data_IF_488045636587
#
_entry.id   IF_488045636587
#
_cell.length_a   1.000
_cell.length_b   1.000
_cell.length_c   1.000
_cell.angle_alpha   90.00
_cell.angle_beta   90.00
_cell.angle_gamma   90.00
#
_symmetry.space_group_name_H-M   'P 1'
#
loop_
_entity.id
_entity.type
_entity.pdbx_description
1 polymer ?
#
# COMPACT_ATOMS: atom_id res chain seq x y z
N UNK A 1 19.09 -3.58 -0.18
CA UNK A 1 17.92 -3.14 -0.72
C UNK A 1 16.46 -4.08 -0.16
N UNK A 2 16.55 -5.28 -0.82
CA UNK A 2 15.41 -6.14 -0.29
C UNK A 2 15.40 -6.66 0.92
N UNK A 3 16.38 -6.78 1.58
CA UNK A 3 16.48 -6.90 3.21
C UNK A 3 15.84 -5.47 4.19
N UNK A 4 16.18 -4.86 3.77
CA UNK A 4 15.91 -3.33 4.46
C UNK A 4 14.21 -3.61 4.42
N UNK A 5 13.51 -3.74 3.15
CA UNK A 5 12.12 -3.85 2.80
C UNK A 5 11.39 -4.93 3.83
N UNK A 6 12.08 -6.39 3.69
CA UNK A 6 11.34 -7.65 4.42
C UNK A 6 12.01 -7.32 5.76
N UNK A 7 12.66 -6.52 6.27
CA UNK A 7 12.99 -6.02 7.68
C UNK A 7 11.78 -5.22 8.03
N UNK A 8 11.45 -4.29 7.35
CA UNK A 8 10.07 -3.71 7.65
C UNK A 8 9.06 -4.04 7.47
N UNK A 9 8.62 -5.11 6.27
CA UNK A 9 7.60 -5.77 6.10
C UNK A 9 7.71 -6.73 7.55
N UNK A 10 8.55 -7.25 7.92
CA UNK A 10 8.17 -8.31 8.95
C UNK A 10 7.96 -7.71 10.56
N UNK A 11 9.09 -6.34 11.24
CA UNK A 11 8.18 -5.40 12.00
C UNK A 11 7.10 -4.99 11.67
N UNK A 12 6.08 -4.66 10.72
CA UNK A 12 5.34 -4.29 10.09
C UNK A 12 3.97 -5.03 10.93
N UNK A 13 4.42 -6.13 9.90
CA UNK A 13 3.61 -7.49 10.66
C UNK A 13 3.28 -7.64 11.81
N UNK A 14 4.32 -8.08 13.03
CA UNK A 14 4.64 -8.16 13.88
C UNK A 14 3.68 -6.94 14.78
N UNK A 15 3.85 -6.38 14.37
CA UNK A 15 2.95 -4.79 15.09
C UNK A 15 1.48 -4.85 14.62
N UNK A 16 0.96 -4.94 13.26
CA UNK A 16 -0.37 -5.42 12.94
C UNK A 16 -0.66 -6.79 11.91
N UNK A 17 -0.96 -7.86 12.88
CA UNK A 17 -1.21 -9.31 11.79
C UNK A 17 -2.36 -8.89 11.20
N UNK A 18 -2.70 -8.01 10.64
CA UNK A 18 -4.23 -7.58 9.87
C UNK A 18 -3.76 -7.15 8.33
N UNK A 19 -2.46 -6.29 8.49
CA UNK A 19 -1.83 -6.20 7.00
C UNK A 19 -0.85 -7.67 6.77
N UNK A 20 -1.45 -7.97 5.51
CA UNK A 20 -1.17 -9.23 4.94
C UNK A 20 -0.17 -9.19 3.85
N UNK A 21 -0.80 -7.98 2.94
CA UNK A 21 0.18 -7.80 1.96
C UNK A 21 1.21 -6.62 1.54
N UNK A 22 2.17 -6.42 1.51
CA UNK A 22 3.16 -5.49 1.54
C UNK A 22 3.61 -5.00 -0.03
N UNK A 23 3.72 -4.22 -0.25
CA UNK A 23 4.91 -3.62 -1.46
C UNK A 23 5.38 -2.40 -1.93
N UNK A 24 6.68 -2.15 -2.31
CA UNK A 24 7.03 -1.06 -2.94
C UNK A 24 7.19 -0.98 -3.99
N UNK A 25 6.53 0.37 -4.62
CA UNK A 25 7.16 1.22 -5.76
C UNK A 25 7.98 2.14 -5.76
N UNK A 26 8.35 2.59 -6.84
CA UNK A 26 9.27 3.20 -6.96
C UNK A 26 9.05 3.61 -8.42
N UNK A 27 8.74 5.33 -8.67
CA UNK A 27 8.50 5.57 -10.40
C UNK A 27 7.53 4.36 -11.15
N UNK A 28 6.72 4.63 -10.66
CA UNK A 28 5.43 3.51 -11.46
C UNK A 28 6.07 2.26 -11.50
N UNK A 29 6.84 1.48 -10.56
CA UNK A 29 8.06 -0.11 -10.47
C UNK A 29 7.70 -0.65 -9.73
N UNK A 30 7.30 -1.81 -9.25
CA UNK A 30 7.44 -3.04 -8.24
C UNK A 30 8.75 -2.96 -8.27
N UNK A 31 9.54 -2.41 -6.97
CA UNK A 31 10.87 -2.67 -6.36
C UNK A 31 10.88 -4.05 -5.48
N UNK A 32 10.08 -4.19 -4.76
CA UNK A 32 9.33 -5.53 -4.15
C UNK A 32 8.07 -5.70 -3.51
N UNK A 33 7.69 -6.85 -3.58
CA UNK A 33 6.28 -7.06 -3.41
C UNK A 33 6.41 -8.66 -2.40
N UNK A 34 5.47 -8.45 -1.59
CA UNK A 34 5.05 -9.91 -1.14
C UNK A 34 4.58 -10.93 -1.76
N UNK A 35 4.84 -12.20 -1.88
CA UNK A 35 4.61 -13.30 -2.70
C UNK A 35 3.33 -13.49 -2.64
N UNK A 36 2.65 -13.00 -2.14
CA UNK A 36 0.79 -13.40 -2.05
C UNK A 36 0.00 -12.36 -2.78
N UNK A 37 0.66 -11.55 -3.65
CA UNK A 37 -0.32 -10.84 -4.92
C UNK A 37 1.10 -10.36 -5.45
N UNK A 38 0.24 -9.47 -6.46
CA UNK A 38 1.03 -9.33 -8.16
C UNK A 38 0.55 -7.93 -8.48
N UNK A 39 1.21 -6.93 -8.36
CA UNK A 39 1.17 -5.62 -8.96
C UNK A 39 1.51 -5.24 -10.12
N UNK A 40 2.80 -5.88 -10.36
CA UNK A 40 2.84 -5.77 -11.78
C UNK A 40 2.66 -5.07 -12.70
N UNK A 41 1.51 -5.44 -12.88
CA UNK A 41 -0.02 -4.71 -13.92
C UNK A 41 -0.41 -3.47 -13.97
N UNK A 42 -0.48 -3.77 -12.31
CA UNK A 42 -2.00 -2.70 -12.24
C UNK A 42 -1.09 -1.30 -10.96
N UNK A 43 0.30 -1.37 -11.44
CA UNK A 43 1.13 -0.17 -10.59
C UNK A 43 1.16 1.25 -11.39
N UNK A 44 0.54 1.06 -12.49
CA UNK A 44 0.76 2.23 -13.53
C UNK A 44 -0.26 3.27 -13.17
N UNK A 45 -1.45 2.02 -12.63
CA UNK A 45 -2.86 3.21 -12.59
C UNK A 45 -2.64 3.41 -11.17
N UNK A 46 -2.01 2.37 -10.10
CA UNK A 46 -1.98 2.75 -8.75
C UNK A 46 -1.26 3.81 -8.04
N UNK A 47 -0.11 3.91 -9.27
CA UNK A 47 0.80 5.22 -8.81
C UNK A 47 0.27 6.19 -8.80
N UNK A 48 -0.90 6.86 -10.01
CA UNK A 48 -1.79 7.71 -10.60
C UNK A 48 -2.77 8.08 -9.33
N UNK A 49 -3.13 7.21 -8.66
CA UNK A 49 -4.52 7.05 -8.21
C UNK A 49 -4.76 8.28 -6.72
N UNK A 50 -3.44 8.37 -6.29
CA UNK A 50 -3.12 9.37 -5.04
C UNK A 50 -3.05 10.90 -5.86
N UNK A 51 -2.26 11.36 -7.00
CA UNK A 51 -2.25 11.97 -7.52
C UNK A 51 -3.89 12.84 -7.78
N UNK A 52 -4.59 11.80 -9.12
CA UNK A 52 -5.68 11.87 -9.49
C UNK A 52 -7.24 11.81 -8.21
N UNK A 53 -7.00 11.80 -7.46
CA UNK A 53 -7.80 11.32 -6.55
C UNK A 53 -8.78 10.30 -6.75
N UNK A 54 -8.05 9.06 -7.63
CA UNK A 54 -8.78 8.61 -8.52
C UNK A 54 -10.57 7.50 -7.07
N UNK A 55 -12.10 7.98 -7.87
CA UNK A 55 -12.56 7.15 -6.93
C UNK A 55 -12.83 5.45 -6.58
N UNK A 56 -11.81 5.04 -7.06
CA UNK A 56 -11.93 3.64 -7.21
C UNK A 56 -10.02 3.19 -8.19
N UNK A 57 -9.86 2.21 -7.25
CA UNK A 57 -8.72 1.47 -7.77
C UNK A 57 -9.15 -0.33 -7.99
N UNK A 58 -8.41 -0.79 -8.89
CA UNK A 58 -8.16 -2.48 -9.57
C UNK A 58 -7.06 -2.69 -8.70
N UNK A 59 -6.98 -3.96 -8.01
CA UNK A 59 -5.68 -4.30 -7.99
C UNK A 59 -6.24 -6.15 -7.65
N UNK A 60 -5.24 -7.05 -8.62
CA UNK A 60 -5.93 -8.25 -9.10
C UNK A 60 -7.23 -8.38 -9.01
N UNK A 61 -7.79 -7.58 -9.90
CA UNK A 61 -9.26 -8.22 -10.50
C UNK A 61 -10.25 -7.51 -9.75
N UNK A 62 -9.65 -7.00 -7.89
CA UNK A 62 -10.50 -6.66 -7.06
C UNK A 62 -10.83 -5.21 -7.45
N UNK A 63 -12.15 -4.61 -6.97
CA UNK A 63 -12.28 -3.24 -7.20
C UNK A 63 -12.34 -2.80 -6.01
N UNK A 64 -11.65 -1.53 -5.56
CA UNK A 64 -11.48 -1.00 -3.83
C UNK A 64 -11.86 0.57 -4.49
N UNK A 65 -13.11 0.85 -3.59
CA UNK A 65 -13.33 2.27 -3.47
C UNK A 65 -12.98 3.19 -2.96
N UNK A 66 -12.30 4.34 -3.44
CA UNK A 66 -11.74 5.39 -2.61
C UNK A 66 -12.87 5.83 -1.16
N UNK A 67 -12.13 5.60 -0.01
CA UNK A 67 -12.66 6.57 1.18
C UNK A 67 -11.57 7.75 1.68
N UNK A 68 -10.52 7.91 1.43
CA UNK A 68 -9.69 8.79 1.52
C UNK A 68 -8.10 9.29 0.84
N UNK A 69 -8.17 10.10 -0.15
CA UNK A 69 -6.73 10.51 -0.95
C UNK A 69 -6.21 11.93 -0.19
N UNK A 70 -4.89 11.89 0.00
CA UNK A 70 -3.95 12.78 0.06
C UNK A 70 -2.75 13.04 -0.77
N UNK A 71 -1.98 14.06 -0.80
CA UNK A 71 -0.63 14.07 -1.56
C UNK A 71 0.28 12.80 -1.30
N UNK A 72 -0.25 12.16 0.14
CA UNK A 72 0.77 10.93 1.39
C UNK A 72 0.65 9.90 1.49
N UNK A 73 -0.98 9.77 1.06
CA UNK A 73 -1.56 8.51 1.36
C UNK A 73 -3.07 8.35 0.41
N UNK A 74 -3.26 7.16 -0.06
CA UNK A 74 -4.50 6.87 -0.30
C UNK A 74 -4.95 5.25 0.36
N UNK A 75 -6.73 5.44 0.53
CA UNK A 75 -7.24 4.45 1.66
C UNK A 75 -8.10 4.44 0.77
N UNK A 76 -8.38 2.82 0.09
CA UNK A 76 -9.62 2.21 -0.57
C UNK A 76 -10.29 1.21 0.16
N UNK A 77 -11.42 0.93 0.23
CA UNK A 77 -11.82 -0.26 0.37
C UNK A 77 -12.89 -1.28 -0.59
N UNK A 78 -12.88 -2.53 -0.52
CA UNK A 78 -13.61 -3.98 -1.30
C UNK A 78 -14.83 -4.04 -0.61
N UNK A 79 -16.08 -3.86 -1.32
CA UNK A 79 -17.18 -4.71 -1.10
C UNK A 79 -16.95 -6.26 -0.71
N UNK A 80 -17.77 -7.03 -0.05
CA UNK A 80 -18.13 -8.04 0.05
C UNK A 80 -16.74 -8.98 0.85
N UNK A 81 -15.98 -7.84 1.68
CA UNK A 81 -15.35 -8.95 2.87
C UNK A 81 -13.92 -8.68 2.13
N UNK A 82 -13.52 -7.97 1.35
CA UNK A 82 -12.14 -8.11 0.30
C UNK A 82 -11.28 -7.23 0.78
N UNK A 83 -11.32 -6.61 1.95
CA UNK A 83 -10.54 -6.02 2.60
C UNK A 83 -10.18 -4.48 2.39
N UNK A 84 -9.17 -4.16 2.58
CA UNK A 84 -8.31 -2.27 2.18
C UNK A 84 -7.06 -2.61 1.57
N UNK A 85 -6.91 -1.77 0.65
CA UNK A 85 -6.28 -1.61 0.16
C UNK A 85 -5.76 0.23 0.55
N UNK A 86 -4.01 0.30 0.41
CA UNK A 86 -3.94 1.33 1.47
C UNK A 86 -2.45 1.78 0.51
N UNK A 87 -2.28 3.12 0.38
CA UNK A 87 -0.60 3.63 -0.22
C UNK A 87 -0.24 4.53 0.49
N UNK A 88 0.81 4.85 1.06
CA UNK A 88 1.98 5.59 1.67
C UNK A 88 3.13 5.76 0.77
N UNK A 89 2.84 7.69 0.78
CA UNK A 89 3.89 8.09 0.42
C UNK A 89 5.06 7.96 1.00
N UNK A 90 6.48 7.50 0.57
CA UNK A 90 8.10 7.36 0.81
C UNK A 90 8.34 8.75 0.62
N UNK A 91 8.31 9.05 -0.85
CA UNK A 91 9.11 10.22 -0.96
C UNK A 91 8.31 10.34 -2.42
N UNK A 92 8.49 11.45 -3.31
CA UNK A 92 8.22 12.25 -4.37
C UNK A 92 7.57 11.11 -5.61
N UNK A 93 8.71 10.10 -5.51
CA UNK A 93 8.59 9.17 -6.74
C UNK A 93 8.17 7.69 -5.83
N UNK A 94 8.30 7.42 -4.70
CA UNK A 94 8.27 5.85 -3.80
C UNK A 94 7.16 6.15 -3.58
N UNK A 95 5.61 4.70 -3.56
CA UNK A 95 5.47 4.53 -2.74
C UNK A 95 5.17 3.24 -2.00
N UNK A 96 4.77 3.36 -0.88
CA UNK A 96 4.27 1.52 -0.05
C UNK A 96 2.91 1.44 -0.75
N UNK A 97 3.07 0.05 -0.81
CA UNK A 97 1.31 -0.39 -1.41
C UNK A 97 1.05 -1.34 0.08
N UNK A 98 -0.10 -1.63 0.62
CA UNK A 98 -0.51 -2.22 1.61
C UNK A 98 -1.68 -2.77 1.64
N UNK A 99 -1.93 -4.36 1.76
CA UNK A 99 -3.38 -4.60 1.73
C UNK A 99 -3.77 -5.28 2.99
N UNK A 100 -4.88 -4.82 3.90
CA UNK A 100 -5.29 -5.05 5.08
C UNK A 100 -6.47 -5.52 5.03
N UNK A 101 -6.50 -6.91 5.71
CA UNK A 101 -7.92 -7.26 6.03
C UNK A 101 -9.40 -6.63 6.21
N UNK A 102 -10.32 -7.19 5.86
CA UNK A 102 -11.62 -6.39 5.94
C UNK A 102 -11.87 -6.10 7.81
N UNK A 103 -11.19 -6.97 8.39
CA UNK A 103 -11.64 -6.67 9.94
C UNK A 103 -10.85 -5.32 10.53
N UNK A 104 -9.94 -4.86 9.67
CA UNK A 104 -9.01 -3.76 9.80
C UNK A 104 -9.86 -2.59 10.18
N UNK A 105 -9.01 -1.31 10.90
CA UNK A 105 -9.86 0.19 10.49
C UNK A 105 -9.07 1.10 9.40
N UNK A 106 -9.70 0.67 8.18
CA UNK A 106 -8.41 1.38 7.16
C UNK A 106 -7.81 2.68 7.51
N UNK A 107 -8.35 3.23 8.40
CA UNK A 107 -7.65 5.51 8.96
C UNK A 107 -6.43 4.55 9.88
N UNK A 108 -6.73 3.85 10.48
CA UNK A 108 -5.33 3.44 11.33
C UNK A 108 -4.52 2.46 10.38
N UNK A 109 -4.98 0.99 9.71
CA UNK A 109 -3.88 0.58 8.86
C UNK A 109 -2.97 1.57 7.94
N UNK A 110 -3.73 2.82 7.26
CA UNK A 110 -3.01 3.84 6.57
C UNK A 110 -1.66 4.10 7.24
N UNK A 111 -2.05 4.39 8.73
CA UNK A 111 -1.17 5.16 9.49
C UNK A 111 -0.06 4.43 9.86
N UNK A 112 -0.41 2.91 10.12
CA UNK A 112 0.71 1.78 10.60
C UNK A 112 1.69 1.95 9.30
N UNK A 113 1.21 1.93 8.15
CA UNK A 113 1.50 1.50 6.62
C UNK A 113 2.47 3.09 6.46
N UNK A 114 2.19 4.17 7.22
CA UNK A 114 2.79 5.29 6.77
C UNK A 114 4.06 5.45 7.82
N UNK A 115 4.04 4.62 9.16
CA UNK A 115 5.33 4.91 9.72
C UNK A 115 6.40 4.03 9.14
N UNK A 116 5.87 3.07 8.62
CA UNK A 116 6.85 2.02 7.83
C UNK A 116 7.43 2.69 6.41
N UNK A 117 6.54 3.43 5.72
CA UNK A 117 7.07 4.64 4.57
C UNK A 117 8.00 5.71 4.99
N UNK A 118 7.45 6.12 6.27
CA UNK A 118 8.77 7.15 6.64
C UNK A 118 10.15 6.58 7.28
N UNK A 119 10.07 5.39 8.02
CA UNK A 119 11.06 4.50 8.09
C UNK A 119 12.11 4.77 6.53
N UNK A 120 11.73 3.71 5.79
CA UNK A 120 12.17 3.66 4.59
C UNK A 120 12.24 4.50 3.50
N UNK A 121 12.23 6.10 3.97
CA UNK A 121 12.55 7.16 3.55
C UNK A 121 13.47 7.21 3.47
N UNK A 122 14.39 7.67 2.42
CA UNK A 122 16.15 7.91 2.22
C UNK A 122 17.19 6.69 2.47
N UNK A 123 16.13 5.26 2.18
CA UNK A 123 17.06 4.12 2.49
C UNK A 123 16.56 3.39 0.91
N UNK A 124 15.34 3.45 0.00
CA UNK A 124 14.88 3.42 -0.88
C UNK A 124 14.62 4.23 -2.09
#
# INVERSE_FOLDING_TARGET
MGSIIEDEWAKLYSSNSRMQRFAVCKEAIIVWQTGNWNLVNDISDLAQAPKNAADKVNVNGVTYRRISSSSDSYVATAENNQGHFLMASVDRTAWLLGWATPESIPELAVIDLARSAIRLKGLI
#
